data_IF_512618560657
#
_entry.id   IF_512618560657
#
_cell.length_a   1.000
_cell.length_b   1.000
_cell.length_c   1.000
_cell.angle_alpha   90.00
_cell.angle_beta   90.00
_cell.angle_gamma   90.00
#
_symmetry.space_group_name_H-M   'P 1'
#
loop_
_entity.id
_entity.type
_entity.pdbx_description
1 polymer ?
#
# COMPACT_ATOMS: atom_id res chain seq x y z
N UNK A 1 72.15 -8.43 31.04
CA UNK A 1 70.88 -9.75 30.74
C UNK A 1 69.62 -8.61 30.63
N UNK A 2 69.51 -7.95 31.36
CA UNK A 2 67.67 -7.92 32.15
C UNK A 2 67.26 -6.54 30.75
N UNK A 3 67.73 -5.53 30.05
CA UNK A 3 67.15 -5.29 28.96
C UNK A 3 66.15 -5.40 27.82
N UNK A 4 66.50 -6.57 27.44
CA UNK A 4 65.78 -7.45 26.34
C UNK A 4 63.88 -7.59 27.09
N UNK A 5 64.08 -7.84 28.36
CA UNK A 5 62.85 -8.39 28.70
C UNK A 5 61.77 -6.93 29.10
N UNK A 6 62.28 -5.73 29.26
CA UNK A 6 61.57 -4.19 29.42
C UNK A 6 61.26 -4.07 27.80
N UNK A 7 62.40 -3.96 27.09
CA UNK A 7 61.81 -3.48 25.22
C UNK A 7 60.34 -4.65 24.80
N UNK A 8 60.74 -6.08 25.05
CA UNK A 8 59.38 -6.75 24.26
C UNK A 8 58.42 -6.38 25.44
N UNK A 9 58.35 -6.05 26.58
CA UNK A 9 57.00 -5.58 27.37
C UNK A 9 56.40 -4.65 26.69
N UNK A 10 57.23 -3.23 26.47
CA UNK A 10 56.84 -2.19 25.64
C UNK A 10 56.70 -2.64 24.60
N UNK A 11 57.45 -3.05 23.28
CA UNK A 11 56.72 -3.49 22.26
C UNK A 11 55.19 -4.00 22.05
N UNK A 12 54.97 -4.83 22.79
CA UNK A 12 53.59 -5.79 23.43
C UNK A 12 52.75 -4.64 23.76
N UNK A 13 53.07 -3.84 24.33
CA UNK A 13 51.48 -2.80 24.75
C UNK A 13 51.93 -2.06 23.67
N UNK A 14 52.76 -1.49 22.94
CA UNK A 14 52.63 -0.38 21.55
C UNK A 14 51.62 -1.66 20.63
N UNK A 15 51.96 -2.77 20.49
CA UNK A 15 50.97 -3.85 19.11
C UNK A 15 49.72 -3.49 19.77
N UNK A 16 49.43 -3.87 21.01
CA UNK A 16 47.87 -3.95 21.68
C UNK A 16 47.24 -2.84 21.63
N UNK A 17 47.68 -1.44 22.10
CA UNK A 17 47.31 0.06 21.92
C UNK A 17 47.07 -0.08 20.23
N UNK A 18 47.80 -0.24 18.87
CA UNK A 18 47.63 0.08 17.91
C UNK A 18 46.43 -0.59 17.31
N UNK A 19 46.36 -2.04 17.81
CA UNK A 19 45.41 -2.95 17.14
C UNK A 19 44.28 -2.80 17.96
N UNK A 20 43.65 -2.30 18.99
CA UNK A 20 42.92 -1.64 19.88
C UNK A 20 42.16 -0.41 18.65
N UNK A 21 43.49 0.75 18.93
CA UNK A 21 42.68 1.28 17.48
C UNK A 21 42.32 1.15 16.51
N UNK A 22 43.29 0.38 16.06
CA UNK A 22 43.33 0.43 14.47
C UNK A 22 41.56 -0.92 14.38
N UNK A 23 41.25 -1.44 15.32
CA UNK A 23 39.88 -2.07 15.65
C UNK A 23 38.56 -1.07 15.60
N UNK A 24 38.88 0.15 16.32
CA UNK A 24 37.54 1.29 16.52
C UNK A 24 37.48 1.57 15.25
N UNK A 25 38.64 2.43 14.65
CA UNK A 25 38.34 3.09 13.15
C UNK A 25 38.16 2.08 12.63
N UNK A 26 38.35 1.15 11.61
CA UNK A 26 37.59 0.22 10.78
C UNK A 26 35.81 -0.54 11.25
N UNK A 27 35.54 -0.18 12.69
CA UNK A 27 34.06 -0.60 12.61
C UNK A 27 33.71 1.41 12.56
N UNK A 28 34.03 2.34 12.88
CA UNK A 28 33.71 3.80 12.76
C UNK A 28 33.40 3.98 11.18
N UNK A 29 34.95 3.52 9.81
CA UNK A 29 34.23 3.48 8.65
C UNK A 29 33.25 2.56 8.35
N UNK A 30 33.34 1.13 8.32
CA UNK A 30 32.31 0.27 8.13
C UNK A 30 30.58 1.00 8.68
N UNK A 31 30.49 2.05 10.05
CA UNK A 31 29.55 2.21 10.30
C UNK A 31 29.12 3.21 9.67
N UNK A 32 29.98 4.27 9.39
CA UNK A 32 29.98 5.51 8.40
C UNK A 32 29.52 5.50 7.15
N UNK A 33 30.09 4.25 6.70
CA UNK A 33 29.81 3.85 4.68
C UNK A 33 28.42 3.62 4.78
N UNK A 34 28.25 2.35 5.62
CA UNK A 34 26.70 1.88 5.67
C UNK A 34 25.57 2.93 6.08
N UNK A 35 26.06 4.26 6.79
CA UNK A 35 24.75 5.26 6.97
C UNK A 35 25.01 5.67 5.60
N UNK A 36 25.97 6.20 5.33
CA UNK A 36 26.09 7.33 3.85
C UNK A 36 24.94 6.87 2.81
N UNK A 37 25.40 5.38 2.65
CA UNK A 37 24.49 4.65 1.75
C UNK A 37 22.96 5.14 1.44
N UNK A 38 22.21 4.92 2.63
CA UNK A 38 20.79 5.02 2.61
C UNK A 38 20.42 6.57 2.85
N UNK A 39 21.46 7.73 3.31
CA UNK A 39 21.09 9.08 3.57
C UNK A 39 21.40 10.02 2.06
N UNK A 40 22.55 9.35 0.94
CA UNK A 40 22.24 9.44 -0.43
C UNK A 40 20.96 9.30 -0.94
N UNK A 41 20.18 8.11 -0.54
CA UNK A 41 19.10 7.48 -0.90
C UNK A 41 17.69 8.79 -0.42
N UNK A 42 17.82 9.48 0.08
CA UNK A 42 17.16 10.14 1.38
C UNK A 42 16.17 11.29 -0.46
N UNK A 43 17.12 11.80 -0.84
CA UNK A 43 16.74 13.03 -2.09
C UNK A 43 16.16 12.48 -2.98
N UNK A 44 16.63 11.08 -3.41
CA UNK A 44 15.82 10.58 -4.59
C UNK A 44 14.42 9.75 -4.10
N UNK A 45 14.09 9.59 -3.22
CA UNK A 45 13.54 9.12 -2.49
C UNK A 45 12.09 9.97 -1.87
N UNK A 46 12.46 11.36 -1.59
CA UNK A 46 11.63 12.34 -1.97
C UNK A 46 11.56 13.12 -3.11
N UNK A 47 12.28 13.17 -4.05
CA UNK A 47 11.69 12.97 -5.37
C UNK A 47 10.56 12.28 -6.16
N UNK A 48 10.77 11.05 -5.89
CA UNK A 48 10.14 10.21 -6.16
C UNK A 48 8.77 10.21 -5.69
N UNK A 49 8.59 10.75 -4.29
CA UNK A 49 7.60 11.07 -3.14
C UNK A 49 7.09 11.89 -4.25
N UNK A 50 7.01 13.04 -4.34
CA UNK A 50 6.84 14.03 -4.65
C UNK A 50 5.87 14.00 -6.40
N UNK A 51 6.81 13.74 -7.02
CA UNK A 51 6.46 13.02 -8.36
C UNK A 51 5.36 12.00 -8.42
N UNK A 52 5.74 10.86 -7.56
CA UNK A 52 4.66 10.06 -7.70
C UNK A 52 3.07 10.15 -6.47
N UNK A 53 2.23 10.64 -7.29
CA UNK A 53 1.09 10.99 -6.52
C UNK A 53 0.54 10.13 -5.44
N UNK A 54 0.58 9.63 -4.23
CA UNK A 54 0.09 8.60 -3.18
C UNK A 54 -0.84 8.01 -4.08
N UNK A 55 -1.24 7.70 -5.10
CA UNK A 55 -2.50 6.99 -5.88
C UNK A 55 -2.56 5.90 -5.17
N UNK A 56 -3.57 5.84 -4.49
CA UNK A 56 -4.29 4.21 -3.96
C UNK A 56 -4.31 3.14 -4.90
N UNK A 57 -4.18 3.94 -6.25
CA UNK A 57 -4.35 2.85 -7.79
C UNK A 57 -2.81 2.45 -7.62
N UNK A 58 -2.74 1.10 -8.24
CA UNK A 58 -1.51 0.32 -9.12
C UNK A 58 -1.22 1.03 -9.90
N UNK A 59 0.03 1.64 -10.40
CA UNK A 59 0.09 2.55 -11.63
C UNK A 59 0.10 1.60 -12.77
N UNK A 60 0.51 0.02 -12.78
CA UNK A 60 0.39 -0.90 -13.64
C UNK A 60 -1.42 -1.18 -13.79
N UNK A 61 -1.85 -0.95 -13.26
CA UNK A 61 -3.86 -1.42 -13.22
C UNK A 61 -3.80 -1.47 -14.75
N UNK A 62 -3.86 -0.67 -15.87
CA UNK A 62 -3.69 -0.93 -17.37
C UNK A 62 -2.76 -2.56 -18.12
N UNK A 63 -2.44 -3.35 -17.18
CA UNK A 63 -1.79 -4.91 -17.83
C UNK A 63 -3.32 -5.14 -17.45
N UNK A 64 -4.03 -5.04 -16.72
CA UNK A 64 -5.48 -6.45 -16.51
C UNK A 64 -6.50 -4.93 -16.89
N UNK A 65 -6.48 -4.88 -18.14
CA UNK A 65 -7.56 -4.31 -19.11
C UNK A 65 -8.41 -5.86 -19.19
N UNK A 66 -8.74 -7.30 -18.48
CA UNK A 66 -10.05 -7.49 -18.85
C UNK A 66 -11.04 -6.67 -18.21
N UNK A 67 -12.18 -6.82 -19.11
CA UNK A 67 -13.29 -5.99 -18.76
C UNK A 67 -13.93 -6.21 -18.01
N UNK A 68 -13.54 -6.53 -17.00
CA UNK A 68 -14.90 -7.07 -15.62
C UNK A 68 -15.77 -5.96 -16.13
N UNK A 69 -16.93 -6.61 -16.61
CA UNK A 69 -18.35 -5.72 -16.10
C UNK A 69 -18.47 -5.20 -15.35
N UNK A 70 -18.67 -4.21 -15.18
CA UNK A 70 -18.80 -2.92 -14.21
C UNK A 70 -19.69 -3.39 -13.50
N UNK A 71 -19.96 -4.28 -12.39
CA UNK A 71 -21.00 -4.60 -11.40
C UNK A 71 -21.75 -3.18 -10.86
N UNK A 72 -22.91 -2.75 -11.22
CA UNK A 72 -23.41 -1.40 -10.77
C UNK A 72 -25.00 -1.52 -11.39
N UNK A 73 -25.40 -0.73 -10.89
CA UNK A 73 -27.27 -0.54 -11.43
C UNK A 73 -27.71 -0.21 -12.60
N UNK A 74 -28.41 -0.93 -13.65
CA UNK A 74 -28.87 -1.43 -15.03
C UNK A 74 -29.67 -0.71 -15.21
N UNK A 75 -30.14 -0.48 -15.87
CA UNK A 75 -31.49 0.56 -16.19
C UNK A 75 -32.60 -0.25 -16.83
N UNK A 76 -32.28 -1.65 -16.91
CA UNK A 76 -33.39 -2.59 -17.01
C UNK A 76 -32.72 -4.26 -16.22
N UNK A 77 -33.77 -4.73 -15.36
CA UNK A 77 -33.47 -5.71 -14.79
C UNK A 77 -33.98 -7.07 -14.91
N UNK A 78 -33.21 -8.29 -15.37
CA UNK A 78 -34.12 -9.10 -15.47
C UNK A 78 -34.22 -10.45 -14.49
N UNK A 79 -34.92 -11.08 -13.69
CA UNK A 79 -34.76 -11.75 -12.77
C UNK A 79 -34.08 -13.07 -13.14
N UNK A 80 -32.86 -13.58 -12.73
CA UNK A 80 -32.34 -15.03 -13.42
C UNK A 80 -30.98 -14.14 -14.14
N UNK A 81 -31.26 -13.05 -14.68
CA UNK A 81 -29.74 -12.83 -15.69
C UNK A 81 -28.56 -12.56 -14.81
N UNK A 82 -28.17 -11.78 -13.72
CA UNK A 82 -27.24 -11.34 -13.11
C UNK A 82 -27.48 -10.94 -11.67
N UNK A 83 -27.42 -12.29 -11.24
CA UNK A 83 -27.92 -12.06 -9.54
C UNK A 83 -26.45 -12.65 -8.84
N UNK A 84 -25.72 -13.23 -9.73
CA UNK A 84 -24.28 -13.98 -9.44
C UNK A 84 -23.37 -12.90 -9.89
N UNK A 85 -23.35 -11.77 -10.68
CA UNK A 85 -22.34 -10.63 -11.08
C UNK A 85 -22.66 -9.70 -10.08
N UNK A 86 -23.27 -9.23 -9.36
CA UNK A 86 -23.60 -8.42 -8.05
C UNK A 86 -23.16 -8.60 -7.20
N UNK A 87 -23.51 -10.08 -6.62
CA UNK A 87 -23.16 -11.01 -4.87
C UNK A 87 -21.20 -11.07 -5.22
N UNK A 88 -21.07 -11.04 -6.52
CA UNK A 88 -19.22 -11.68 -6.18
C UNK A 88 -18.18 -10.02 -6.39
N UNK A 89 -18.83 -9.09 -6.44
CA UNK A 89 -17.97 -7.67 -6.70
C UNK A 89 -17.83 -7.22 -4.97
N UNK A 90 -16.52 -7.73 -5.02
CA UNK A 90 -15.83 -6.65 -3.69
C UNK A 90 -15.64 -5.52 -3.74
N UNK A 91 -16.63 -4.67 -4.56
CA UNK A 91 -16.57 -3.18 -4.36
C UNK A 91 -17.36 -2.16 -2.88
N UNK A 92 -16.85 -1.92 -2.91
CA UNK A 92 -17.72 -0.98 -2.04
C UNK A 92 -18.56 0.11 -2.86
N UNK A 93 -20.13 -0.05 -2.12
CA UNK A 93 -21.29 0.81 -3.11
C UNK A 93 -21.60 1.82 -2.38
N UNK A 94 -21.45 1.94 -1.13
CA UNK A 94 -22.02 3.23 -0.28
C UNK A 94 -21.15 2.78 0.82
N UNK A 95 -20.55 4.19 1.41
CA UNK A 95 -19.84 4.46 3.00
C UNK A 95 -21.05 5.16 3.39
N UNK A 96 -21.60 4.68 5.13
CA UNK A 96 -22.56 5.60 5.23
C UNK A 96 -22.10 5.73 6.93
N UNK A 97 -22.08 6.83 7.77
CA UNK A 97 -22.17 7.25 9.19
C UNK A 97 -22.84 7.62 9.57
N UNK A 98 -23.88 6.70 10.52
CA UNK A 98 -24.43 6.49 11.16
C UNK A 98 -24.86 6.03 13.06
N UNK A 99 -25.78 6.86 13.78
CA UNK A 99 -25.84 6.04 15.05
C UNK A 99 -26.49 4.64 14.74
N UNK A 100 -26.49 4.12 15.95
CA UNK A 100 -26.86 2.63 15.89
C UNK A 100 -28.81 2.25 15.26
N UNK A 101 -28.49 2.16 14.02
CA UNK A 101 -29.81 2.36 13.20
C UNK A 101 -30.09 0.69 13.21
N UNK A 102 -31.46 0.52 13.80
CA UNK A 102 -31.90 -1.02 13.76
C UNK A 102 -31.80 -1.70 12.67
N UNK A 103 -32.52 -2.70 12.38
CA UNK A 103 -31.79 -3.36 10.80
C UNK A 103 -32.81 -2.76 9.43
N UNK A 104 -33.42 -2.73 10.37
CA UNK A 104 -34.83 -2.27 8.98
C UNK A 104 -34.82 -1.62 8.92
N UNK A 105 -34.01 -0.49 9.40
CA UNK A 105 -33.44 1.35 9.17
C UNK A 105 -32.91 1.10 8.19
N UNK A 106 -31.97 -0.20 7.93
CA UNK A 106 -30.82 0.11 6.97
C UNK A 106 -31.25 -0.33 5.50
N UNK A 107 -32.47 0.14 5.13
CA UNK A 107 -33.08 -0.18 4.04
C UNK A 107 -32.30 1.10 2.83
N UNK A 108 -31.78 0.57 1.99
CA UNK A 108 -30.59 2.25 1.15
C UNK A 108 -31.80 1.91 -0.56
N UNK A 109 -32.81 2.36 -0.26
CA UNK A 109 -33.32 3.14 -1.54
C UNK A 109 -32.57 2.97 -2.75
N UNK A 110 -31.76 2.93 -3.59
CA UNK A 110 -31.42 2.97 -4.81
C UNK A 110 -32.00 3.22 -5.94
N UNK A 111 -32.20 2.48 -7.08
CA UNK A 111 -33.34 2.64 -7.82
C UNK A 111 -34.63 2.03 -7.73
N UNK A 112 -35.46 2.46 -8.75
CA UNK A 112 -36.92 1.57 -8.85
C UNK A 112 -37.40 1.01 -10.27
N UNK A 113 -37.50 0.58 -10.63
CA UNK A 113 -37.91 -0.15 -11.85
C UNK A 113 -39.87 -0.46 -11.68
N UNK A 114 -40.24 0.72 -12.70
CA UNK A 114 -41.95 1.24 -12.03
C UNK A 114 -42.53 1.04 -13.64
N UNK A 115 -41.58 0.35 -14.56
CA UNK A 115 -42.15 -0.51 -16.11
C UNK A 115 -42.03 -1.91 -16.01
N UNK A 116 -42.48 -2.78 -16.63
CA UNK A 116 -42.74 -4.45 -16.88
C UNK A 116 -42.99 -4.33 -18.11
N UNK A 117 -41.93 -4.87 -18.60
CA UNK A 117 -41.69 -5.06 -20.58
C UNK A 117 -41.64 -6.42 -20.41
N UNK A 118 -42.86 -7.70 -20.63
CA UNK A 118 -42.53 -9.25 -20.32
C UNK A 118 -42.08 -9.32 -19.20
N UNK A 119 -41.01 -10.10 -19.20
CA UNK A 119 -40.15 -10.23 -18.38
C UNK A 119 -38.68 -9.15 -18.00
N UNK A 120 -39.07 -8.07 -18.28
CA UNK A 120 -37.57 -7.31 -18.31
C UNK A 120 -38.70 -6.14 -17.18
N UNK A 121 -38.31 -6.00 -16.33
CA UNK A 121 -38.25 -4.60 -15.30
C UNK A 121 -37.19 -3.78 -16.00
N UNK A 122 -38.23 -2.22 -16.12
CA UNK A 122 -37.33 -0.78 -16.64
C UNK A 122 -37.80 -0.04 -16.21
N UNK A 123 -36.75 0.95 -15.57
CA UNK A 123 -36.98 2.41 -15.08
C UNK A 123 -37.54 3.27 -16.37
N UNK A 124 -38.47 3.73 -16.03
CA UNK A 124 -39.21 4.94 -16.53
C UNK A 124 -39.54 6.33 -15.96
N UNK A 125 -38.60 7.39 -16.15
CA UNK A 125 -38.72 8.81 -15.32
C UNK A 125 -40.47 8.71 -15.65
N UNK A 126 -41.19 9.12 -14.29
CA UNK A 126 -42.64 9.46 -14.24
C UNK A 126 -42.72 11.17 -15.18
N UNK A 127 -44.34 11.27 -15.82
CA UNK A 127 -44.29 12.31 -16.34
C UNK A 127 -44.67 13.23 -15.07
N UNK A 128 -44.11 14.88 -15.81
CA UNK A 128 -44.28 15.70 -14.91
C UNK A 128 -45.85 15.70 -14.38
#
# INVERSE_FOLDING_TARGET
MSTSTAQAFNALIERLANRTLQGKVRTVKLAVTGLLMPVAAIPLVALLFVVLPRTQVPLWNFVNLSGSAMAGYSDAVRPGSSSNEIATGNRTALRVHSENLPPEALYWRGTVFNYIDGENWKRRTPPK
#
